data_IF_026457831222
#
_entry.id   IF_026457831222
#
_cell.length_a   1.000
_cell.length_b   1.000
_cell.length_c   1.000
_cell.angle_alpha   90.00
_cell.angle_beta   90.00
_cell.angle_gamma   90.00
#
_symmetry.space_group_name_H-M   'P 1'
#
loop_
_entity.id
_entity.type
_entity.pdbx_description
1 polymer ?
#
# COMPACT_ATOMS: atom_id res chain seq x y z
N UNK A 1 11.08 -22.49 10.68
CA UNK A 1 10.14 -21.27 10.74
C UNK A 1 9.25 -21.61 12.56
N UNK A 2 9.03 -20.35 12.92
CA UNK A 2 8.40 -20.40 13.88
C UNK A 2 6.90 -20.49 13.33
N UNK A 3 5.68 -20.96 14.00
CA UNK A 3 4.50 -21.66 14.01
C UNK A 3 3.49 -20.48 14.87
N UNK A 4 2.60 -19.73 14.18
CA UNK A 4 1.90 -19.00 14.83
C UNK A 4 0.14 -19.17 14.64
N UNK A 5 -0.68 -20.15 14.75
CA UNK A 5 -1.77 -20.23 14.40
C UNK A 5 -2.51 -19.28 14.39
N UNK A 6 -2.40 -18.30 15.68
CA UNK A 6 -3.48 -17.58 15.86
C UNK A 6 -3.06 -16.27 15.42
N UNK A 7 -2.59 -16.08 14.54
CA UNK A 7 -2.26 -15.01 13.51
C UNK A 7 -2.72 -15.23 12.01
N UNK A 8 -2.97 -16.33 11.47
CA UNK A 8 -3.52 -16.69 10.45
C UNK A 8 -5.33 -17.05 10.43
N UNK A 9 -5.19 -17.04 12.00
CA UNK A 9 -7.21 -17.69 12.30
C UNK A 9 -7.70 -17.28 11.77
N UNK A 10 -9.37 -17.69 11.61
CA UNK A 10 -10.60 -17.11 10.95
C UNK A 10 -10.76 -15.94 11.50
N UNK A 11 -10.56 -16.08 12.80
CA UNK A 11 -11.34 -14.69 13.60
C UNK A 11 -10.36 -13.55 13.15
N UNK A 12 -8.85 -13.98 13.04
CA UNK A 12 -8.24 -12.39 12.63
C UNK A 12 -8.83 -11.97 11.27
N UNK A 13 -9.50 -12.73 10.75
CA UNK A 13 -10.01 -12.48 9.00
C UNK A 13 -11.09 -11.94 9.16
N UNK A 14 -12.16 -12.30 10.24
CA UNK A 14 -13.10 -11.84 10.38
C UNK A 14 -13.32 -9.93 10.68
N UNK A 15 -12.00 -9.86 11.55
CA UNK A 15 -12.10 -8.53 12.59
C UNK A 15 -11.02 -7.53 11.87
N UNK A 16 -10.20 -8.47 10.55
CA UNK A 16 -8.72 -7.23 10.21
C UNK A 16 -10.10 -6.60 8.62
N UNK A 17 -11.13 -7.51 8.17
CA UNK A 17 -11.50 -7.04 7.04
C UNK A 17 -12.36 -5.99 7.33
N UNK A 18 -13.38 -5.75 8.54
CA UNK A 18 -14.02 -4.76 8.76
C UNK A 18 -13.40 -3.95 9.35
N UNK A 19 -12.22 -3.76 9.88
CA UNK A 19 -11.16 -3.24 10.38
C UNK A 19 -10.47 -2.28 9.73
N UNK A 20 -10.23 -3.17 8.53
CA UNK A 20 -9.53 -2.43 7.23
C UNK A 20 -10.41 -1.38 6.45
N UNK A 21 -11.34 -1.78 6.40
CA UNK A 21 -12.35 -1.09 5.71
C UNK A 21 -13.19 0.58 6.15
N UNK A 22 -13.14 -0.18 7.71
CA UNK A 22 -13.54 1.45 8.24
C UNK A 22 -11.70 2.21 8.58
N UNK A 23 -10.91 1.90 8.41
CA UNK A 23 -9.65 2.42 8.51
C UNK A 23 -9.82 3.45 7.39
N UNK A 24 -9.67 2.59 6.14
CA UNK A 24 -9.71 3.59 4.59
C UNK A 24 -10.85 4.73 4.50
N UNK A 25 -12.34 4.18 5.30
CA UNK A 25 -13.10 5.26 4.92
C UNK A 25 -13.36 6.39 5.89
N UNK A 26 -12.47 6.22 7.35
CA UNK A 26 -12.27 6.94 7.83
C UNK A 26 -10.91 8.24 7.76
N UNK A 27 -10.60 7.44 6.40
CA UNK A 27 -9.47 8.78 5.81
C UNK A 27 -8.15 8.88 6.48
N UNK A 28 -8.06 8.03 7.51
CA UNK A 28 -6.79 7.94 7.98
C UNK A 28 -5.44 7.55 7.22
N UNK A 29 -4.31 8.04 7.79
CA UNK A 29 -3.03 8.04 6.07
C UNK A 29 -2.39 6.58 6.84
N UNK A 30 -3.07 5.41 6.41
CA UNK A 30 -2.79 3.94 6.91
C UNK A 30 -2.97 3.50 5.20
N UNK A 31 -1.98 2.60 5.21
CA UNK A 31 -1.84 1.37 3.72
C UNK A 31 -2.66 0.26 4.39
N UNK A 32 -3.30 0.22 2.93
CA UNK A 32 -4.41 -0.93 2.77
C UNK A 32 -3.49 -2.52 2.88
N UNK A 33 -2.72 -2.00 1.67
CA UNK A 33 -1.41 -3.31 1.29
C UNK A 33 -1.04 -4.33 2.01
N UNK A 34 -0.53 -4.14 2.78
CA UNK A 34 -0.10 -4.78 4.48
C UNK A 34 -0.87 -5.93 5.14
N UNK A 35 -2.41 -5.32 5.22
CA UNK A 35 -3.14 -6.00 6.13
C UNK A 35 -3.82 -6.93 4.77
N UNK A 36 -4.05 -6.06 3.19
CA UNK A 36 -4.36 -7.15 2.36
C UNK A 36 -3.87 -8.51 1.65
N UNK A 37 -2.34 -8.48 1.98
CA UNK A 37 -1.31 -9.54 1.84
C UNK A 37 -1.50 -11.05 2.96
N UNK A 38 -2.00 -10.30 4.25
CA UNK A 38 -2.43 -10.61 5.18
C UNK A 38 -3.90 -11.68 5.16
N UNK A 39 -4.58 -11.04 4.89
CA UNK A 39 -6.21 -11.78 4.68
C UNK A 39 -5.93 -12.32 3.88
N UNK A 40 -5.16 -12.74 2.31
CA UNK A 40 -4.65 -13.41 1.43
C UNK A 40 -3.99 -14.43 2.25
N UNK A 41 -3.47 -14.99 3.07
CA UNK A 41 -2.56 -15.82 3.59
C UNK A 41 -3.80 -16.27 4.78
N UNK A 42 -4.68 -15.48 5.28
CA UNK A 42 -5.62 -16.23 6.18
C UNK A 42 -6.44 -16.93 5.07
N UNK A 43 -6.95 -16.54 3.72
CA UNK A 43 -7.48 -17.63 2.90
C UNK A 43 -6.89 -18.12 2.73
N UNK A 44 -5.58 -18.29 2.47
CA UNK A 44 -4.95 -19.93 2.13
C UNK A 44 -4.70 -20.68 3.25
N UNK A 45 -4.89 -20.34 4.49
CA UNK A 45 -4.59 -20.87 5.89
C UNK A 45 -5.61 -21.43 5.69
N UNK A 46 -7.13 -21.55 5.40
CA UNK A 46 -8.60 -21.84 5.88
C UNK A 46 -8.60 -22.51 4.62
N UNK A 47 -7.83 -22.84 3.53
CA UNK A 47 -8.32 -23.73 2.25
C UNK A 47 -7.26 -24.55 2.29
N UNK A 48 -5.77 -24.26 2.94
CA UNK A 48 -5.31 -25.55 3.37
C UNK A 48 -6.24 -26.43 3.83
N UNK A 49 -6.58 -26.33 4.85
CA UNK A 49 -6.97 -27.65 5.84
C UNK A 49 -8.31 -28.31 5.19
N UNK A 50 -8.75 -27.59 3.99
CA UNK A 50 -9.64 -28.66 2.92
C UNK A 50 -8.82 -29.48 2.13
N UNK A 51 -7.78 -29.37 2.44
CA UNK A 51 -6.74 -30.45 1.01
C UNK A 51 -5.72 -31.41 1.87
N UNK A 52 -5.65 -32.77 2.02
CA UNK A 52 -4.51 -32.91 2.86
C UNK A 52 -3.04 -32.93 2.35
N UNK A 53 -2.89 -32.69 1.22
CA UNK A 53 -1.82 -32.04 0.83
C UNK A 53 -1.16 -31.23 0.82
N UNK A 54 -1.90 -30.15 1.43
CA UNK A 54 -0.93 -28.78 2.23
C UNK A 54 -0.97 -29.08 3.99
N UNK A 55 -1.18 -29.82 4.57
CA UNK A 55 -0.57 -30.17 6.29
C UNK A 55 0.69 -30.33 6.61
N UNK A 56 1.81 -30.39 5.09
CA UNK A 56 3.17 -30.49 5.21
C UNK A 56 3.87 -29.04 5.18
N UNK A 57 4.05 -29.30 6.02
CA UNK A 57 5.08 -27.52 6.77
C UNK A 57 5.36 -26.86 5.40
N UNK A 58 6.62 -27.58 3.95
CA UNK A 58 6.85 -27.28 3.59
C UNK A 58 5.59 -26.47 2.56
N UNK A 59 5.04 -27.22 1.70
CA UNK A 59 3.92 -26.96 0.76
C UNK A 59 2.80 -26.10 1.71
N UNK A 60 2.44 -26.39 2.58
CA UNK A 60 1.56 -24.64 3.48
C UNK A 60 2.28 -23.54 2.94
N UNK A 61 4.20 -23.51 3.43
CA UNK A 61 5.04 -22.34 3.33
C UNK A 61 4.84 -21.60 1.85
N UNK A 62 4.90 -22.56 0.94
CA UNK A 62 4.85 -22.59 -0.46
C UNK A 62 3.62 -21.91 -0.68
N UNK A 63 2.27 -22.45 -0.65
CA UNK A 63 1.09 -21.69 -0.62
C UNK A 63 0.94 -20.49 -0.34
N UNK A 64 1.72 -20.10 1.27
CA UNK A 64 1.50 -18.80 1.90
C UNK A 64 2.05 -17.79 1.22
N UNK A 65 3.10 -18.34 0.17
CA UNK A 65 3.95 -17.78 -0.13
C UNK A 65 3.28 -16.90 -2.07
N UNK A 66 2.86 -18.20 -2.41
CA UNK A 66 1.75 -17.80 -3.33
C UNK A 66 0.64 -16.69 -3.30
N UNK A 67 0.13 -16.92 -2.08
CA UNK A 67 -0.92 -16.31 -1.15
C UNK A 67 -0.51 -14.90 -1.03
N UNK A 68 0.53 -14.59 -0.47
CA UNK A 68 1.17 -13.74 -0.61
C UNK A 68 1.36 -12.69 -1.88
N UNK A 69 2.02 -13.82 -3.18
CA UNK A 69 1.87 -12.81 -3.98
C UNK A 69 0.69 -12.35 -4.78
N UNK A 70 -0.14 -13.76 -4.72
CA UNK A 70 -1.26 -12.51 -5.04
C UNK A 70 -2.12 -11.78 -4.13
N UNK A 71 -2.00 -11.62 -3.17
CA UNK A 71 -2.31 -10.25 -2.18
C UNK A 71 -1.69 -9.29 -2.57
N UNK A 72 -0.65 -9.05 -2.99
CA UNK A 72 0.15 -8.12 -3.36
C UNK A 72 -0.36 -7.70 -4.50
N UNK A 73 -0.68 -8.40 -5.90
CA UNK A 73 -1.14 -8.13 -7.27
C UNK A 73 -2.87 -7.32 -6.62
N UNK A 74 -3.23 -7.84 -5.72
CA UNK A 74 -5.10 -7.64 -5.51
C UNK A 74 -4.75 -5.93 -5.07
N UNK A 75 -3.61 -5.77 -4.48
CA UNK A 75 -3.62 -4.74 -3.87
C UNK A 75 -3.19 -3.28 -4.73
N UNK A 76 -2.21 -3.93 -5.75
CA UNK A 76 -1.45 -3.04 -6.57
C UNK A 76 -2.20 -3.10 -8.12
N UNK A 77 -2.80 -4.18 -8.10
CA UNK A 77 -2.95 -4.20 -9.73
C UNK A 77 -1.81 -4.72 -10.56
N UNK A 78 -0.56 -5.08 -10.11
CA UNK A 78 0.83 -5.45 -10.25
C UNK A 78 1.44 -6.73 -10.13
N UNK A 79 0.82 -8.22 -10.78
CA UNK A 79 1.23 -9.27 -10.60
C UNK A 79 2.64 -9.66 -10.82
N UNK A 80 3.86 -9.01 -11.97
CA UNK A 80 4.85 -9.41 -11.39
C UNK A 80 5.13 -8.70 -9.88
N UNK A 81 5.32 -7.74 -10.19
CA UNK A 81 5.50 -6.89 -8.84
C UNK A 81 5.21 -8.25 -7.21
N UNK A 82 4.17 -7.94 -7.46
CA UNK A 82 3.56 -9.20 -6.11
C UNK A 82 4.50 -10.00 -5.70
N UNK A 83 4.96 -10.99 -7.46
CA UNK A 83 5.62 -12.61 -7.22
C UNK A 83 7.23 -12.10 -6.72
N UNK A 84 7.73 -10.95 -7.09
CA UNK A 84 9.13 -10.20 -7.03
C UNK A 84 8.76 -9.98 -5.00
N UNK A 85 7.41 -9.45 -4.94
CA UNK A 85 7.64 -8.42 -3.59
C UNK A 85 7.84 -10.43 -2.58
N UNK A 86 7.02 -11.40 -2.92
CA UNK A 86 7.16 -12.34 -2.35
C UNK A 86 8.42 -13.02 -2.44
N UNK A 87 9.11 -13.33 -2.93
CA UNK A 87 10.48 -13.79 -3.85
C UNK A 87 11.51 -12.72 -2.29
N UNK A 88 11.36 -11.88 -2.44
CA UNK A 88 12.23 -10.84 -1.64
C UNK A 88 12.06 -10.86 0.01
N UNK A 89 10.28 -10.75 0.42
CA UNK A 89 10.38 -10.72 1.71
C UNK A 89 9.78 -11.24 2.42
N UNK A 90 8.68 -12.37 1.37
CA UNK A 90 7.81 -13.76 2.40
C UNK A 90 9.43 -14.86 2.35
N UNK A 91 9.84 -15.22 1.37
CA UNK A 91 10.47 -16.52 1.10
C UNK A 91 11.99 -17.03 1.23
N UNK A 92 12.59 -17.60 2.18
CA UNK A 92 14.24 -17.28 1.84
C UNK A 92 14.43 -18.39 1.08
N UNK A 93 13.26 -19.50 0.78
CA UNK A 93 13.70 -20.50 -0.14
C UNK A 93 12.37 -20.78 -1.48
N UNK A 94 12.97 -20.52 -2.09
CA UNK A 94 11.41 -19.82 -3.75
C UNK A 94 11.73 -21.31 -4.91
N UNK A 95 11.19 -22.51 -4.53
CA UNK A 95 11.41 -23.23 -5.95
C UNK A 95 10.75 -23.05 -7.01
N UNK A 96 11.96 -22.85 -8.54
CA UNK A 96 10.69 -22.59 -9.75
C UNK A 96 9.74 -23.22 -9.96
N UNK A 97 9.13 -23.96 -9.42
CA UNK A 97 7.74 -24.92 -9.39
C UNK A 97 6.47 -23.96 -8.46
N UNK A 98 7.21 -23.30 -7.66
CA UNK A 98 6.42 -22.44 -6.63
C UNK A 98 6.51 -20.61 -7.34
N UNK A 99 7.47 -20.76 -8.21
CA UNK A 99 7.45 -19.09 -8.77
C UNK A 99 6.44 -18.94 -9.67
N UNK A 100 6.35 -20.27 -10.40
CA UNK A 100 4.70 -20.30 -11.50
C UNK A 100 3.48 -20.57 -11.09
N UNK A 101 3.28 -20.98 -9.49
CA UNK A 101 2.38 -20.96 -9.17
C UNK A 101 2.06 -19.67 -8.53
N UNK A 102 2.96 -19.07 -7.99
CA UNK A 102 2.65 -17.68 -7.42
C UNK A 102 2.88 -16.68 -8.58
N UNK A 103 2.86 -17.20 -9.64
CA UNK A 103 2.73 -15.38 -11.08
C UNK A 103 1.33 -16.40 -11.43
N UNK A 104 1.06 -17.56 -11.32
CA UNK A 104 -0.63 -17.66 -11.60
C UNK A 104 -1.28 -17.63 -11.14
N UNK A 105 -1.69 -17.33 -9.61
CA UNK A 105 -2.17 -16.98 -8.65
C UNK A 105 -2.01 -15.37 -8.56
N UNK A 106 -0.84 -14.67 -8.97
CA UNK A 106 -0.97 -12.83 -9.10
C UNK A 106 -1.39 -12.94 -9.77
N UNK A 107 -1.50 -13.35 -11.08
CA UNK A 107 -2.20 -13.19 -12.65
C UNK A 107 -3.72 -13.07 -12.66
N UNK A 108 -4.15 -14.56 -12.13
CA UNK A 108 -5.86 -15.00 -11.71
C UNK A 108 -6.24 -13.58 -11.15
N UNK A 109 -5.48 -13.47 -9.40
CA UNK A 109 -5.77 -12.32 -9.09
C UNK A 109 -6.27 -10.65 -9.15
N UNK A 110 -5.12 -10.34 -10.65
CA UNK A 110 -5.25 -9.57 -11.35
C UNK A 110 -6.48 -9.46 -12.54
N UNK A 111 -6.60 -10.32 -13.04
CA UNK A 111 -7.77 -10.61 -13.97
C UNK A 111 -9.05 -11.04 -13.02
N UNK A 112 -9.52 -11.21 -12.24
CA UNK A 112 -10.40 -11.24 -11.41
C UNK A 112 -10.66 -9.79 -10.90
N UNK A 113 -10.24 -8.94 -10.52
CA UNK A 113 -9.79 -7.74 -10.37
C UNK A 113 -10.71 -6.40 -11.48
N UNK A 114 -9.65 -7.16 -12.45
CA UNK A 114 -9.80 -6.22 -13.46
C UNK A 114 -11.53 -6.49 -14.45
N UNK A 115 -11.90 -7.77 -14.17
CA UNK A 115 -13.17 -8.32 -14.36
C UNK A 115 -14.47 -7.71 -13.31
N UNK A 116 -13.82 -6.99 -12.63
CA UNK A 116 -15.31 -7.09 -11.58
C UNK A 116 -15.41 -5.58 -11.45
N UNK A 117 -14.49 -4.82 -12.65
CA UNK A 117 -14.56 -3.16 -13.01
C UNK A 117 -14.51 -2.64 -11.45
N UNK A 118 -14.03 -2.67 -10.60
CA UNK A 118 -13.89 -2.37 -8.81
C UNK A 118 -12.87 -0.76 -9.42
N UNK A 119 -11.92 -0.78 -10.20
CA UNK A 119 -11.30 0.31 -9.92
C UNK A 119 -11.94 1.02 -11.11
N UNK A 120 -12.33 2.22 -10.89
CA UNK A 120 -13.32 3.49 -11.83
C UNK A 120 -11.96 3.94 -13.03
N UNK A 121 -10.07 3.69 -12.66
CA UNK A 121 -9.66 4.01 -13.71
C UNK A 121 -9.72 3.01 -14.85
N UNK A 122 -9.85 2.78 -15.80
CA UNK A 122 -9.65 2.50 -17.64
C UNK A 122 -8.01 1.42 -17.71
N UNK A 123 -7.18 1.21 -16.13
CA UNK A 123 -5.95 0.69 -16.45
C UNK A 123 -5.63 -0.67 -15.26
N UNK A 124 -5.28 -1.88 -15.84
CA UNK A 124 -5.13 -2.52 -14.65
C UNK A 124 -4.54 -2.05 -13.25
N UNK A 125 -4.01 -1.30 -13.71
CA UNK A 125 -2.57 -0.02 -12.57
C UNK A 125 -3.29 0.76 -11.96
N UNK A 126 -2.88 1.15 -10.71
CA UNK A 126 -3.73 1.89 -9.83
C UNK A 126 -3.18 3.62 -9.94
N UNK A 127 -1.75 3.42 -10.65
CA UNK A 127 -0.87 4.56 -11.10
C UNK A 127 -0.63 4.23 -12.59
N UNK A 128 -0.85 5.17 -13.56
CA UNK A 128 -0.25 5.55 -14.63
C UNK A 128 0.05 6.57 -15.13
N UNK A 129 1.31 6.44 -15.91
CA UNK A 129 1.91 7.87 -16.19
C UNK A 129 1.86 7.58 -17.33
N UNK A 130 1.98 8.80 -18.26
CA UNK A 130 1.78 8.68 -19.90
C UNK A 130 3.28 9.40 -20.11
N UNK A 131 4.83 9.03 -20.44
CA UNK A 131 5.88 9.42 -20.84
C UNK A 131 5.87 10.01 -21.97
N UNK A 132 5.65 11.42 -22.28
CA UNK A 132 6.19 12.07 -23.46
C UNK A 132 7.50 12.93 -23.49
N UNK A 133 8.55 12.73 -23.06
CA UNK A 133 9.61 13.77 -22.72
C UNK A 133 10.85 11.97 -23.06
N UNK A 134 11.59 12.33 -23.36
CA UNK A 134 13.14 11.52 -23.31
C UNK A 134 13.69 12.20 -22.32
N UNK A 135 13.84 11.29 -21.31
CA UNK A 135 15.54 12.03 -20.06
C UNK A 135 16.41 12.23 -20.72
N UNK A 136 16.77 13.16 -20.50
CA UNK A 136 18.68 13.95 -20.78
C UNK A 136 19.64 12.75 -19.78
N UNK A 137 20.47 12.51 -20.17
CA UNK A 137 21.61 11.78 -19.37
C UNK A 137 21.75 12.58 -18.05
N UNK A 138 21.62 13.85 -17.94
CA UNK A 138 22.30 14.59 -16.86
C UNK A 138 21.11 14.14 -15.91
N UNK A 139 20.13 14.14 -16.02
CA UNK A 139 18.83 13.77 -15.30
C UNK A 139 18.86 12.67 -14.19
N UNK A 140 19.45 11.57 -14.92
CA UNK A 140 20.40 10.86 -14.19
C UNK A 140 21.21 10.65 -12.55
N UNK A 141 22.01 11.75 -12.49
CA UNK A 141 22.24 12.27 -11.36
C UNK A 141 21.52 12.44 -10.35
N UNK A 142 20.36 13.66 -10.90
CA UNK A 142 19.13 14.08 -10.08
C UNK A 142 18.51 13.10 -9.18
N UNK A 143 18.38 12.05 -10.60
CA UNK A 143 17.17 10.77 -9.58
C UNK A 143 18.24 9.98 -8.83
N UNK A 144 19.35 9.64 -9.18
CA UNK A 144 20.13 8.66 -8.18
C UNK A 144 20.45 9.80 -6.08
N UNK A 145 20.30 11.20 -6.63
CA UNK A 145 20.35 11.63 -5.53
C UNK A 145 18.84 12.13 -4.93
N UNK A 146 18.12 11.91 -5.18
CA UNK A 146 16.89 11.95 -4.89
C UNK A 146 16.56 10.92 -4.35
N UNK A 147 17.34 9.46 -4.74
CA UNK A 147 17.25 7.75 -4.23
C UNK A 147 18.35 7.86 -2.84
N UNK A 148 19.24 8.78 -2.59
CA UNK A 148 20.19 8.57 -1.23
C UNK A 148 19.47 9.90 -0.10
N UNK A 149 19.09 10.55 -0.40
CA UNK A 149 18.08 11.39 -0.38
C UNK A 149 16.72 10.98 0.70
N UNK A 150 16.43 10.17 -0.50
CA UNK A 150 14.96 9.24 0.28
C UNK A 150 15.22 7.92 1.02
N UNK A 151 16.55 7.40 0.65
CA UNK A 151 17.09 6.58 1.68
C UNK A 151 17.02 6.95 3.30
N UNK A 152 17.72 7.52 2.77
CA UNK A 152 18.39 8.49 4.37
C UNK A 152 17.04 8.87 5.32
N UNK A 153 15.70 9.55 4.54
CA UNK A 153 14.57 9.83 5.03
C UNK A 153 14.31 8.84 5.06
N UNK A 154 14.07 7.58 4.66
CA UNK A 154 13.18 6.45 5.01
C UNK A 154 13.91 5.61 6.07
N UNK A 155 15.43 5.65 6.33
CA UNK A 155 16.15 5.07 7.22
C UNK A 155 15.92 5.82 8.70
N UNK A 156 15.87 6.96 8.95
CA UNK A 156 15.63 8.09 9.68
C UNK A 156 14.49 7.90 10.39
N UNK A 157 13.38 7.46 9.43
CA UNK A 157 11.92 7.20 9.82
C UNK A 157 11.37 6.02 10.27
N UNK A 158 12.47 5.00 9.86
CA UNK A 158 12.40 3.59 10.48
C UNK A 158 12.79 3.85 12.09
N UNK A 159 14.09 4.36 12.15
CA UNK A 159 14.82 4.47 13.29
C UNK A 159 13.40 5.35 14.03
N UNK A 160 13.13 6.33 13.86
CA UNK A 160 11.79 7.34 15.08
C UNK A 160 10.84 6.28 14.97
N UNK A 161 9.95 5.22 14.41
CA UNK A 161 9.01 4.40 14.07
C UNK A 161 9.35 2.98 14.96
N UNK A 162 10.92 2.35 14.86
CA UNK A 162 11.41 1.35 16.07
C UNK A 162 11.11 1.98 17.52
N UNK A 163 11.66 2.74 17.74
CA UNK A 163 11.86 3.52 18.91
C UNK A 163 10.74 4.05 19.72
N UNK A 164 9.64 4.65 19.04
CA UNK A 164 8.33 5.12 19.52
C UNK A 164 7.45 3.55 19.64
N UNK A 165 7.91 2.42 18.69
CA UNK A 165 7.25 1.44 18.95
C UNK A 165 7.66 0.57 20.38
N UNK A 166 8.98 0.58 20.61
CA UNK A 166 9.82 0.50 22.11
C UNK A 166 9.18 1.41 23.21
N UNK A 167 8.79 2.47 23.14
CA UNK A 167 8.30 2.84 23.82
C UNK A 167 6.96 3.00 24.23
N UNK A 168 5.70 2.38 23.07
CA UNK A 168 4.49 1.75 23.34
C UNK A 168 4.61 0.72 23.75
N UNK A 169 5.83 0.19 24.02
CA UNK A 169 5.34 -1.31 24.17
C UNK A 169 5.71 -1.11 25.87
N UNK A 170 6.49 0.09 26.39
CA UNK A 170 6.47 0.00 27.58
C UNK A 170 5.43 0.12 28.64
N UNK A 171 5.52 -0.92 29.69
CA UNK A 171 4.83 -1.05 30.55
C UNK A 171 4.15 0.05 31.42
N UNK A 172 4.68 1.32 31.75
CA UNK A 172 4.20 2.36 32.18
C UNK A 172 3.22 2.79 30.86
N UNK A 173 3.61 2.73 30.31
CA UNK A 173 2.98 3.86 29.14
C UNK A 173 1.77 2.38 28.39
N UNK A 174 1.49 1.42 28.60
CA UNK A 174 0.90 0.85 28.25
C UNK A 174 -0.04 0.38 29.30
N UNK A 175 -0.19 0.70 30.47
CA UNK A 175 -1.01 0.81 32.10
C UNK A 175 -1.83 1.74 31.98
N UNK A 176 -1.42 2.87 31.68
CA UNK A 176 -1.62 4.22 31.40
C UNK A 176 -2.69 4.75 30.43
N UNK A 177 -2.21 4.16 29.36
CA UNK A 177 -3.59 4.55 28.06
C UNK A 177 -3.83 3.64 27.48
N UNK A 178 -5.49 3.12 27.14
CA UNK A 178 -5.38 2.88 26.42
C UNK A 178 -5.83 2.35 25.21
N UNK A 179 -5.23 0.96 24.45
CA UNK A 179 -5.37 1.78 22.93
C UNK A 179 -5.96 2.00 21.68
N UNK A 180 -7.46 1.88 22.27
CA UNK A 180 -8.48 2.65 21.41
C UNK A 180 -8.66 4.10 21.93
N UNK A 181 -8.48 4.78 23.37
CA UNK A 181 -7.86 5.93 23.35
C UNK A 181 -7.09 6.83 23.02
N UNK A 182 -5.97 6.02 22.07
CA UNK A 182 -4.67 6.19 21.99
C UNK A 182 -5.42 6.67 20.39
N UNK A 183 -5.61 5.83 19.99
CA UNK A 183 -6.38 5.84 18.51
C UNK A 183 -7.03 7.06 18.12
N UNK A 184 -8.40 7.13 19.26
CA UNK A 184 -9.08 7.71 19.14
C UNK A 184 -8.34 9.57 18.99
N UNK A 185 -7.52 9.79 20.10
CA UNK A 185 -6.76 10.78 19.80
C UNK A 185 -6.09 10.99 18.65
N UNK A 186 -4.84 10.06 18.80
CA UNK A 186 -4.47 10.29 17.41
C UNK A 186 -5.27 10.97 16.17
N UNK A 187 -6.56 10.19 15.72
CA UNK A 187 -7.50 10.08 14.77
C UNK A 187 -7.95 11.70 15.03
N UNK A 188 -8.33 12.27 16.32
CA UNK A 188 -8.73 13.45 16.43
C UNK A 188 -7.52 14.45 16.09
N UNK A 189 -6.18 14.26 16.71
CA UNK A 189 -5.27 14.90 16.33
C UNK A 189 -5.36 15.62 14.88
N UNK A 190 -5.22 14.14 14.16
CA UNK A 190 -5.03 14.24 13.10
C UNK A 190 -5.79 15.27 12.33
N UNK A 191 -7.63 14.68 12.46
CA UNK A 191 -8.68 15.60 12.03
C UNK A 191 -8.47 17.15 12.30
N UNK A 192 -8.02 17.58 13.18
CA UNK A 192 -7.48 18.93 13.50
C UNK A 192 -6.45 19.60 13.18
N UNK A 193 -5.34 18.52 12.76
CA UNK A 193 -4.25 19.57 11.94
C UNK A 193 -4.35 18.93 10.31
N UNK A 194 -5.47 18.23 10.02
CA UNK A 194 -5.58 17.94 8.64
C UNK A 194 -6.97 19.04 8.03
N UNK A 195 -7.77 19.44 8.41
CA UNK A 195 -8.51 20.80 8.53
C UNK A 195 -7.90 21.80 8.01
N UNK A 196 -7.19 22.55 8.58
CA UNK A 196 -6.61 23.79 8.09
C UNK A 196 -5.66 23.33 6.50
N UNK A 197 -5.47 22.62 6.55
CA UNK A 197 -4.49 22.41 5.21
C UNK A 197 -5.16 21.63 4.28
N UNK A 198 -5.09 22.74 3.17
CA UNK A 198 -5.62 21.81 1.85
C UNK A 198 -5.21 20.49 1.04
N UNK A 199 -3.87 20.78 1.59
CA UNK A 199 -2.94 20.04 1.04
C UNK A 199 -3.05 18.11 1.65
N UNK A 200 -3.28 18.56 2.57
CA UNK A 200 -3.46 17.08 3.80
C UNK A 200 -5.18 16.68 3.94
N UNK A 201 -6.53 17.41 3.36
CA UNK A 201 -7.49 16.95 3.18
C UNK A 201 -7.69 15.47 2.42
N UNK A 202 -7.33 15.67 1.13
CA UNK A 202 -7.81 14.66 0.15
C UNK A 202 -7.33 13.38 0.76
N UNK A 203 -7.46 12.30 0.31
CA UNK A 203 -7.27 11.14 0.27
C UNK A 203 -6.05 10.66 -0.17
N UNK A 204 -4.94 9.46 0.49
CA UNK A 204 -3.32 9.74 0.15
C UNK A 204 -3.84 9.29 -1.47
N UNK A 205 -4.69 8.21 -1.32
CA UNK A 205 -4.84 7.76 -3.17
C UNK A 205 -4.55 8.54 -4.35
N UNK A 206 -5.84 9.37 -3.79
CA UNK A 206 -6.12 10.94 -4.68
C UNK A 206 -5.19 11.57 -4.92
N UNK A 207 -4.56 11.79 -3.95
CA UNK A 207 -3.22 13.08 -4.07
C UNK A 207 -2.43 12.29 -4.87
N UNK A 208 -1.47 11.49 -4.67
CA UNK A 208 -0.72 10.37 -5.46
C UNK A 208 -0.86 10.30 -7.24
N UNK A 209 -2.40 9.88 -6.95
CA UNK A 209 -2.76 10.07 -8.67
C UNK A 209 -2.78 11.25 -9.03
N UNK A 210 -3.18 12.32 -8.49
CA UNK A 210 -2.73 13.66 -8.94
C UNK A 210 -1.88 14.24 -9.21
N UNK A 211 -0.32 13.75 -8.75
CA UNK A 211 0.72 13.97 -8.43
C UNK A 211 1.18 13.44 -10.24
N UNK A 212 0.77 12.46 -10.21
CA UNK A 212 1.28 11.50 -11.29
C UNK A 212 0.78 11.66 -12.80
N UNK A 213 -0.31 12.61 -12.80
CA UNK A 213 -0.99 13.58 -14.28
C UNK A 213 -0.20 14.49 -14.60
N UNK A 214 0.00 14.57 -15.67
CA UNK A 214 0.00 15.75 -16.82
C UNK A 214 -0.98 16.97 -16.36
N UNK A 215 -0.77 18.20 -16.53
CA UNK A 215 -1.90 19.18 -16.52
C UNK A 215 -2.29 19.70 -17.98
N UNK A 216 -1.76 19.08 -18.67
CA UNK A 216 -2.29 19.12 -19.93
C UNK A 216 -3.61 18.79 -20.43
N UNK A 217 -4.33 17.49 -19.88
CA UNK A 217 -5.72 17.03 -20.07
C UNK A 217 -6.49 17.62 -19.30
N UNK A 218 -8.00 18.34 -19.60
CA UNK A 218 -8.79 18.59 -18.69
C UNK A 218 -9.83 17.35 -18.82
N UNK A 219 -10.08 16.74 -17.54
CA UNK A 219 -10.46 15.79 -16.69
C UNK A 219 -11.44 16.67 -15.55
N UNK A 220 -12.65 16.84 -16.06
CA UNK A 220 -13.78 17.30 -15.38
C UNK A 220 -13.59 17.00 -13.82
N UNK A 221 -13.30 15.96 -13.31
CA UNK A 221 -13.31 15.87 -11.49
C UNK A 221 -12.00 16.02 -10.90
N UNK A 222 -10.79 15.78 -11.89
CA UNK A 222 -9.77 15.89 -11.12
C UNK A 222 -8.87 17.02 -11.64
N UNK A 223 -9.06 18.12 -12.09
CA UNK A 223 -9.03 19.45 -12.33
C UNK A 223 -8.58 20.40 -11.24
N UNK A 224 -9.99 20.03 -10.35
CA UNK A 224 -10.60 21.04 -9.14
C UNK A 224 -9.14 20.30 -8.13
N UNK A 225 -9.21 19.12 -7.74
CA UNK A 225 -8.18 18.82 -6.76
C UNK A 225 -6.74 19.26 -7.16
N UNK A 226 -6.25 19.32 -8.19
CA UNK A 226 -4.87 19.75 -8.88
C UNK A 226 -4.65 20.77 -8.83
N UNK A 227 -5.85 22.13 -9.14
CA UNK A 227 -5.85 23.60 -8.69
C UNK A 227 -5.86 24.02 -7.31
N UNK A 228 -6.61 23.20 -6.58
CA UNK A 228 -6.81 23.22 -5.14
C UNK A 228 -5.34 22.82 -4.63
N UNK A 229 -4.46 21.69 -4.71
CA UNK A 229 -3.46 21.41 -4.70
C UNK A 229 -1.88 22.35 -5.28
N UNK A 230 -2.12 23.15 -6.02
CA UNK A 230 -1.37 24.15 -6.21
C UNK A 230 -0.56 23.82 -7.59
N UNK A 231 -0.77 22.67 -8.16
CA UNK A 231 -0.14 21.75 -9.17
C UNK A 231 -0.06 22.27 -10.89
N UNK A 232 -1.33 22.11 -10.72
CA UNK A 232 -1.87 22.84 -12.21
C UNK A 232 -2.60 24.27 -12.22
N UNK A 233 -2.27 25.57 -13.22
CA UNK A 233 -2.91 26.14 -13.18
C UNK A 233 -4.59 25.83 -13.96
N UNK A 234 -5.69 26.80 -13.79
CA UNK A 234 -6.73 26.62 -14.26
C UNK A 234 -6.68 26.71 -15.88
N UNK A 235 -5.57 27.21 -16.58
CA UNK A 235 -5.57 27.07 -17.75
C UNK A 235 -4.81 25.88 -18.32
N UNK A 236 -4.40 25.01 -17.69
CA UNK A 236 -3.69 23.53 -17.76
C UNK A 236 -1.88 23.64 -18.15
N UNK A 237 -1.45 24.63 -17.32
CA UNK A 237 -0.20 24.35 -16.96
C UNK A 237 0.17 24.19 -15.75
N UNK A 238 1.61 23.26 -15.64
CA UNK A 238 2.35 23.35 -14.07
C UNK A 238 2.50 24.97 -13.62
N UNK A 239 1.98 25.04 -12.24
CA UNK A 239 2.21 25.71 -11.32
C UNK A 239 3.95 26.61 -11.43
N UNK A 240 4.12 27.55 -11.36
CA UNK A 240 4.93 28.12 -11.66
C UNK A 240 5.53 28.26 -9.75
N UNK A 241 7.16 28.00 -9.38
CA UNK A 241 7.47 28.52 -8.33
C UNK A 241 7.45 29.69 -7.60
N UNK A 242 6.78 30.93 -8.46
CA UNK A 242 7.03 32.48 -8.01
C UNK A 242 5.27 32.42 -7.54
N UNK A 243 5.36 32.52 -6.20
CA UNK A 243 4.43 33.12 -5.41
C UNK A 243 3.38 34.37 -5.99
N UNK A 244 3.02 34.48 -6.89
CA UNK A 244 1.91 35.28 -7.06
C UNK A 244 0.86 34.88 -7.80
N UNK A 245 0.16 35.02 -6.66
CA UNK A 245 -1.82 34.70 -6.44
C UNK A 245 -2.38 35.39 -7.68
#
# INVERSE_FOLDING_TARGET
GFVMPDVVSLRTLCIKVPGLMLSVAAGMALGKEGPLVHVAVCWAQLLSGLFPQFQNEGKRRELFSAAAAAGVSTAFGAPLGGVLFSLEEVSSHFPSRTLLRAFTAAVTAAVVLTLLHTTDTQGITLFSVEYRTTCHPYEYIGFALLGVVGGLVGAAFNIANVRWSEFRAHPGFRRRVHGIAEVALIAFATLVSSWPFAFTQPLSADAIHAMFKDCSRPALNNTELREHLGLCTAKGNYAKPTGSL
#
